data_IF_890690257108
#
_entry.id   IF_890690257108
#
_cell.length_a   1.000
_cell.length_b   1.000
_cell.length_c   1.000
_cell.angle_alpha   90.00
_cell.angle_beta   90.00
_cell.angle_gamma   90.00
#
_symmetry.space_group_name_H-M   'P 1'
#
loop_
_entity.id
_entity.type
_entity.pdbx_description
1 polymer ?
#
# COMPACT_ATOMS: atom_id res chain seq x y z
N UNK A 1 13.67 7.55 -1.84
CA UNK A 1 13.10 7.24 -0.66
C UNK A 1 13.87 5.80 -0.41
N UNK A 2 13.84 5.91 0.99
CA UNK A 2 14.18 4.62 1.70
C UNK A 2 13.48 3.48 1.47
N UNK A 3 14.74 2.43 0.87
CA UNK A 3 13.59 0.90 0.84
C UNK A 3 13.26 0.62 2.07
N UNK A 4 12.10 -0.52 2.45
CA UNK A 4 12.19 -0.66 3.34
C UNK A 4 12.91 -1.54 4.07
N UNK A 5 13.13 -1.88 5.20
CA UNK A 5 14.20 -2.78 6.22
C UNK A 5 13.70 -3.65 6.19
N UNK A 6 14.68 -4.72 6.27
CA UNK A 6 14.23 -6.62 5.79
C UNK A 6 12.99 -7.22 6.61
N UNK A 7 13.01 -6.68 7.96
CA UNK A 7 11.57 -6.75 8.19
C UNK A 7 10.41 -6.41 7.87
N UNK A 8 10.43 -5.18 7.48
CA UNK A 8 9.35 -4.11 6.47
C UNK A 8 8.95 -4.80 5.50
N UNK A 9 10.01 -5.58 4.70
CA UNK A 9 9.66 -6.28 3.01
C UNK A 9 9.29 -7.57 4.09
N UNK A 10 9.39 -8.03 4.81
CA UNK A 10 8.60 -9.28 5.18
C UNK A 10 6.93 -9.08 5.60
N UNK A 11 7.03 -8.24 5.99
CA UNK A 11 5.90 -7.97 6.33
C UNK A 11 5.02 -7.30 5.08
N UNK A 12 5.43 -7.00 4.41
CA UNK A 12 4.81 -6.37 3.33
C UNK A 12 4.33 -7.28 2.18
N UNK A 13 5.21 -8.60 1.96
CA UNK A 13 4.48 -9.53 1.41
C UNK A 13 3.32 -9.99 2.42
N UNK A 14 2.91 -10.35 3.71
CA UNK A 14 1.92 -10.11 4.26
C UNK A 14 0.41 -9.19 3.68
N UNK A 15 1.17 -7.85 3.76
CA UNK A 15 0.16 -6.77 3.60
C UNK A 15 -0.70 -7.10 2.01
N UNK A 16 0.38 -7.59 1.21
CA UNK A 16 0.08 -8.03 -0.19
C UNK A 16 -1.30 -8.80 -0.06
N UNK A 17 -0.90 -9.67 0.24
CA UNK A 17 -1.68 -11.04 0.65
C UNK A 17 -3.37 -10.46 0.74
N UNK A 18 -3.52 -9.13 1.81
CA UNK A 18 -4.39 -8.68 1.77
C UNK A 18 -5.45 -7.76 1.25
N UNK A 19 -4.21 -7.74 0.30
CA UNK A 19 -4.81 -6.41 -0.57
C UNK A 19 -6.24 -6.94 -1.77
N UNK A 20 -6.88 -6.26 -2.21
CA UNK A 20 -8.42 -6.29 -2.67
C UNK A 20 -7.75 -6.67 -4.03
N UNK A 21 -8.51 -7.48 -5.27
CA UNK A 21 -7.97 -7.90 -6.68
C UNK A 21 -8.54 -6.82 -7.14
N UNK A 22 -7.26 -6.32 -7.75
CA UNK A 22 -6.91 -5.17 -8.06
C UNK A 22 -5.30 -4.03 -8.06
N UNK A 23 -5.00 -4.09 -6.74
CA UNK A 23 -3.78 -3.72 -6.07
C UNK A 23 -2.85 -4.59 -6.09
N UNK A 24 -1.91 -3.95 -7.77
CA UNK A 24 -0.90 -4.98 -7.46
C UNK A 24 0.42 -4.37 -7.36
N UNK A 25 1.46 -4.78 -6.75
CA UNK A 25 2.59 -4.20 -6.41
C UNK A 25 3.57 -3.13 -7.19
N UNK A 26 2.82 -3.22 -8.56
CA UNK A 26 3.30 -2.67 -9.78
C UNK A 26 2.48 -0.92 -9.89
N UNK A 27 1.08 -1.16 -9.17
CA UNK A 27 -0.15 -0.42 -9.40
C UNK A 27 0.62 0.60 -8.11
N UNK A 28 0.84 -0.19 -7.40
CA UNK A 28 1.30 0.95 -5.72
C UNK A 28 2.89 1.14 -5.71
N UNK A 29 2.72 2.58 -6.21
CA UNK A 29 4.04 3.62 -6.00
C UNK A 29 4.51 3.35 -4.34
N UNK A 30 5.80 3.77 -4.05
CA UNK A 30 6.64 3.34 -3.00
C UNK A 30 6.20 4.06 -2.00
N UNK A 31 5.34 4.87 -2.04
CA UNK A 31 4.54 5.38 -0.27
C UNK A 31 3.93 5.00 -0.15
N UNK A 32 2.70 4.30 -1.17
CA UNK A 32 1.32 3.51 -0.45
C UNK A 32 2.54 2.28 0.14
N UNK A 33 3.47 1.59 -0.56
CA UNK A 33 3.49 0.67 0.03
C UNK A 33 4.03 0.87 1.84
N UNK A 34 4.76 1.98 1.82
CA UNK A 34 5.19 2.67 3.31
C UNK A 34 4.24 2.40 3.88
N UNK A 35 2.90 3.41 3.67
CA UNK A 35 1.94 3.91 4.19
C UNK A 35 1.20 2.79 4.78
N UNK A 36 1.15 1.49 3.52
CA UNK A 36 -0.09 0.21 3.98
C UNK A 36 0.95 -0.54 4.76
N UNK A 37 2.26 -0.55 4.77
CA UNK A 37 3.19 -1.41 5.83
C UNK A 37 3.30 -0.73 6.91
N UNK A 38 3.05 0.44 7.44
CA UNK A 38 3.22 1.27 8.62
C UNK A 38 2.04 1.42 9.02
N UNK A 39 0.75 1.52 8.49
CA UNK A 39 -0.66 2.09 8.75
C UNK A 39 -1.47 0.85 8.60
N UNK A 40 -1.86 0.09 9.59
CA UNK A 40 -3.18 -0.87 9.74
C UNK A 40 -4.29 -0.58 9.53
N UNK A 41 -4.95 0.94 9.74
CA UNK A 41 -5.78 1.39 9.67
C UNK A 41 -5.66 1.94 8.08
N UNK A 42 -4.61 2.36 7.32
CA UNK A 42 -4.45 2.11 5.82
C UNK A 42 -5.05 1.39 5.16
N UNK A 43 -4.78 -0.03 5.56
CA UNK A 43 -4.69 -0.86 4.85
C UNK A 43 -6.01 -1.44 5.21
N UNK A 44 -6.80 -1.65 6.43
CA UNK A 44 -7.72 -1.70 6.47
C UNK A 44 -9.15 -1.44 6.20
N UNK A 45 -8.63 -0.15 5.89
CA UNK A 45 -9.34 0.91 4.62
C UNK A 45 -9.68 0.91 3.24
N UNK A 46 -8.62 0.52 3.37
CA UNK A 46 -8.06 0.09 1.34
C UNK A 46 -8.88 -1.27 1.29
N UNK A 47 -9.19 -2.27 2.44
CA UNK A 47 -9.30 -3.71 2.08
C UNK A 47 -11.23 -3.23 1.90
N UNK A 48 -11.41 -2.34 3.00
CA UNK A 48 -13.15 -1.90 3.08
C UNK A 48 -12.98 -0.97 1.74
N UNK A 49 -12.75 -0.08 1.38
CA UNK A 49 -13.34 1.04 0.49
C UNK A 49 -12.18 0.82 -0.41
N UNK A 50 -12.13 -0.14 -1.32
CA UNK A 50 -10.84 -0.07 -2.32
C UNK A 50 -10.33 1.10 -3.13
N UNK A 51 -12.10 1.97 -3.46
CA UNK A 51 -11.95 3.16 -4.49
C UNK A 51 -11.79 4.29 -3.61
N UNK A 52 -11.20 4.26 -2.55
CA UNK A 52 -10.96 5.07 -1.54
C UNK A 52 -9.46 5.82 -2.48
N UNK A 53 -8.60 4.65 -2.64
CA UNK A 53 -6.97 5.22 -3.20
C UNK A 53 -7.03 5.99 -4.32
N UNK A 54 -8.15 5.39 -5.24
CA UNK A 54 -8.87 5.52 -6.69
C UNK A 54 -9.26 6.98 -6.70
N UNK A 55 -10.07 7.32 -5.80
CA UNK A 55 -10.90 8.96 -5.38
C UNK A 55 -10.07 9.83 -4.67
N UNK A 56 -9.13 9.27 -3.49
CA UNK A 56 -8.78 10.34 -2.69
C UNK A 56 -7.55 10.79 -2.91
N UNK A 57 -6.81 10.63 -3.95
CA UNK A 57 -5.50 11.66 -4.42
C UNK A 57 -4.29 11.51 -3.56
N UNK A 58 -4.56 10.12 -2.81
CA UNK A 58 -3.33 9.38 -2.15
C UNK A 58 -2.34 9.69 -3.57
N UNK A 59 -2.14 10.83 -4.29
CA UNK A 59 -0.72 10.87 -5.78
C UNK A 59 0.11 10.58 -5.06
N UNK A 60 0.72 8.96 -4.98
CA UNK A 60 1.69 8.91 -4.98
C UNK A 60 2.84 8.98 -5.89
N UNK A 61 3.61 10.07 -5.68
CA UNK A 61 4.02 10.88 -7.26
C UNK A 61 5.15 9.50 -7.84
N UNK A 62 4.19 9.16 -9.21
CA UNK A 62 4.89 9.13 -10.21
C UNK A 62 5.01 10.66 -10.51
N UNK A 63 6.68 10.87 -10.27
CA UNK A 63 7.25 12.31 -10.57
C UNK A 63 8.31 12.34 -9.88
#
# INVERSE_FOLDING_TARGET
>A
MTPLSSPLSQYWQTVVERLPEGFTETSLSVQAKSVLTFSDFALDSVIAHPEWLCRTGIRIAAG
#
